data_IF_487705096778
#
_entry.id   IF_487705096778
#
_cell.length_a   1.000
_cell.length_b   1.000
_cell.length_c   1.000
_cell.angle_alpha   90.00
_cell.angle_beta   90.00
_cell.angle_gamma   90.00
#
_symmetry.space_group_name_H-M   'P 1'
#
loop_
_entity.id
_entity.type
_entity.pdbx_description
1 polymer ?
#
# COMPACT_ATOMS: atom_id res chain seq x y z
N UNK A 1 12.65 -14.23 2.68
CA UNK A 1 10.96 -13.71 2.37
C UNK A 1 10.18 -13.45 3.30
N UNK A 2 9.44 -11.93 3.11
CA UNK A 2 9.33 -11.40 4.36
C UNK A 2 8.09 -12.24 4.35
N UNK A 3 7.89 -12.52 6.28
CA UNK A 3 6.50 -13.65 6.52
C UNK A 3 5.54 -13.27 5.66
N UNK A 4 5.55 -11.78 5.22
CA UNK A 4 3.39 -11.64 4.62
C UNK A 4 2.82 -11.69 5.51
N UNK A 5 3.17 -11.58 7.06
CA UNK A 5 1.89 -11.15 8.11
C UNK A 5 1.35 -9.76 7.97
N UNK A 6 0.35 -9.68 7.96
CA UNK A 6 -0.20 -7.83 7.85
C UNK A 6 0.31 -7.62 6.73
N UNK A 7 0.54 -8.52 5.38
CA UNK A 7 1.32 -8.05 4.23
C UNK A 7 -0.25 -8.56 3.29
N UNK A 8 -0.67 -7.43 2.44
CA UNK A 8 -1.40 -7.65 1.53
C UNK A 8 -1.40 -7.96 0.65
N UNK A 9 -0.08 -6.56 -0.03
CA UNK A 9 0.43 -6.91 -1.06
C UNK A 9 1.86 -6.28 -1.04
N UNK A 10 2.59 -6.47 -1.48
CA UNK A 10 4.31 -6.06 -1.88
C UNK A 10 4.40 -5.96 -3.22
N UNK A 11 4.99 -5.52 -3.64
CA UNK A 11 5.78 -5.32 -5.45
C UNK A 11 5.84 -4.02 -5.66
N UNK A 12 6.24 -4.26 -6.71
CA UNK A 12 6.76 -2.65 -7.77
C UNK A 12 5.57 -2.47 -8.48
N UNK A 13 5.49 -0.42 -8.71
CA UNK A 13 4.08 -0.41 -9.82
C UNK A 13 4.87 1.38 -10.42
N UNK A 14 4.54 1.24 -11.24
CA UNK A 14 5.08 2.74 -12.18
C UNK A 14 3.54 3.52 -10.91
N UNK A 15 3.99 4.64 -10.75
CA UNK A 15 3.41 5.61 -9.55
C UNK A 15 2.34 6.47 -10.84
N UNK A 16 1.68 6.81 -10.86
CA UNK A 16 0.61 7.24 -12.01
C UNK A 16 1.01 8.93 -11.66
N UNK A 17 1.24 9.65 -10.78
CA UNK A 17 1.48 10.94 -10.65
C UNK A 17 2.77 11.37 -10.87
N UNK A 18 3.67 10.92 -10.90
CA UNK A 18 5.27 11.49 -10.89
C UNK A 18 5.74 10.21 -11.89
N UNK A 19 5.29 8.77 -11.97
CA UNK A 19 5.76 8.22 -13.07
C UNK A 19 7.49 7.42 -12.99
N UNK A 20 7.72 7.55 -11.78
CA UNK A 20 8.63 6.46 -11.12
C UNK A 20 7.83 5.28 -10.81
N UNK A 21 8.99 4.33 -10.40
CA UNK A 21 9.12 2.97 -10.21
C UNK A 21 8.46 2.90 -8.42
N UNK A 22 7.59 2.58 -8.21
CA UNK A 22 7.93 2.54 -6.77
C UNK A 22 7.44 0.83 -5.96
N UNK A 23 8.12 0.68 -5.08
CA UNK A 23 8.36 -0.65 -4.50
C UNK A 23 7.26 -0.23 -2.82
N UNK A 24 6.12 -1.29 -2.60
CA UNK A 24 4.89 -0.72 -2.43
C UNK A 24 4.91 -1.45 -1.21
N UNK A 25 4.81 -1.60 -0.18
CA UNK A 25 4.10 -2.48 1.16
C UNK A 25 2.57 -2.12 1.20
N UNK A 26 1.75 -3.16 0.91
CA UNK A 26 0.29 -2.58 1.50
C UNK A 26 -0.23 -2.97 2.50
N UNK A 27 -0.69 -2.34 3.36
CA UNK A 27 -1.90 -2.41 4.70
C UNK A 27 -2.54 -2.22 4.95
N UNK A 28 -3.61 -3.14 4.76
CA UNK A 28 -5.50 -3.06 4.67
C UNK A 28 -5.89 -1.44 5.85
N UNK A 29 -5.57 -1.52 6.97
CA UNK A 29 -6.23 0.08 7.88
C UNK A 29 -5.20 1.02 7.78
N UNK A 30 -5.32 1.63 8.68
CA UNK A 30 -4.87 2.93 9.18
C UNK A 30 -4.13 2.62 10.66
N UNK A 31 -4.60 1.55 11.41
CA UNK A 31 -4.40 1.36 12.91
C UNK A 31 -4.17 -0.51 12.96
N UNK A 32 -3.82 -1.43 11.43
CA UNK A 32 -3.33 -2.15 11.45
C UNK A 32 -2.04 -3.32 11.58
N UNK A 33 -1.37 -2.15 11.91
CA UNK A 33 0.21 -2.57 12.05
C UNK A 33 0.86 -2.27 13.45
N UNK A 34 1.60 -3.30 13.69
CA UNK A 34 2.38 -3.66 15.50
C UNK A 34 4.18 -2.58 15.28
N UNK A 35 4.51 -2.70 16.29
CA UNK A 35 5.68 -1.71 16.15
C UNK A 35 7.16 -3.09 15.47
N UNK A 36 6.20 -4.55 15.40
CA UNK A 36 7.51 -5.29 14.61
C UNK A 36 7.06 -5.28 13.18
N UNK A 37 5.57 -5.11 13.07
CA UNK A 37 5.71 -4.74 11.39
C UNK A 37 6.14 -3.61 11.33
N UNK A 38 6.37 -2.44 11.89
CA UNK A 38 7.42 -1.27 11.37
C UNK A 38 8.70 -1.89 11.40
N UNK A 39 9.51 -2.54 12.34
CA UNK A 39 10.48 -2.97 11.88
C UNK A 39 10.87 -4.31 10.64
N UNK A 40 10.04 -4.58 10.69
CA UNK A 40 9.93 -5.53 9.39
C UNK A 40 10.22 -4.79 8.15
N UNK A 41 9.27 -3.43 8.35
CA UNK A 41 9.33 -2.67 6.71
C UNK A 41 10.36 -1.83 6.60
N UNK A 42 10.79 -1.55 7.94
CA UNK A 42 12.04 -0.63 7.92
C UNK A 42 13.15 -1.45 7.29
N UNK A 43 13.02 -2.54 7.78
CA UNK A 43 14.36 -3.50 7.03
C UNK A 43 14.62 -3.89 5.95
N UNK A 44 13.35 -4.22 5.69
CA UNK A 44 12.78 -4.80 3.83
C UNK A 44 13.15 -3.10 3.07
N UNK A 45 12.91 -2.13 3.51
CA UNK A 45 13.05 -1.16 2.51
C UNK A 45 14.31 -0.62 2.76
N UNK A 46 15.60 -0.84 3.82
CA UNK A 46 16.63 -0.55 4.11
C UNK A 46 17.24 -1.54 3.15
N UNK A 47 16.95 -2.78 3.23
CA UNK A 47 18.04 -3.81 2.37
C UNK A 47 17.95 -3.85 0.75
N UNK A 48 16.05 -3.22 0.32
CA UNK A 48 15.93 -2.72 -0.92
C UNK A 48 17.15 -1.84 -1.27
N UNK A 49 17.34 -0.23 -0.64
CA UNK A 49 18.55 0.59 -0.90
C UNK A 49 19.80 -0.11 -0.63
N UNK A 50 20.22 -1.22 -0.26
CA UNK A 50 21.23 -1.23 0.21
C UNK A 50 21.73 -2.01 -1.48
N UNK A 51 20.74 -2.70 -2.07
CA UNK A 51 20.81 -3.36 -3.25
C UNK A 51 20.96 -2.47 -4.15
N UNK A 52 19.92 -1.55 -4.31
CA UNK A 52 20.15 -0.55 -5.22
C UNK A 52 21.03 0.08 -5.53
N UNK A 53 22.13 0.43 -4.34
CA UNK A 53 23.15 1.32 -4.13
C UNK A 53 24.65 0.26 -4.79
N UNK A 54 24.41 -1.30 -3.96
CA UNK A 54 25.27 -2.37 -4.81
C UNK A 54 25.22 -2.16 -6.23
N UNK A 55 23.90 -2.06 -7.06
CA UNK A 55 23.52 -2.50 -8.53
C UNK A 55 23.62 -1.44 -9.06
N UNK A 56 23.70 0.40 -9.00
CA UNK A 56 23.61 1.68 -8.83
C UNK A 56 22.62 1.56 -9.67
N UNK A 57 21.54 0.96 -9.45
CA UNK A 57 20.03 1.65 -9.27
C UNK A 57 19.62 2.62 -9.26
N UNK A 58 18.77 3.53 -9.76
CA UNK A 58 18.50 5.11 -8.93
C UNK A 58 17.18 4.98 -8.20
N UNK A 59 17.33 4.55 -7.56
CA UNK A 59 16.39 3.96 -6.52
C UNK A 59 16.43 5.29 -5.42
N UNK A 60 15.25 6.03 -5.27
CA UNK A 60 14.83 7.19 -4.14
C UNK A 60 14.24 6.83 -2.86
N UNK A 61 14.70 7.53 -1.59
CA UNK A 61 14.14 6.98 -0.55
C UNK A 61 12.61 6.80 -0.80
N UNK A 62 12.43 8.24 -1.58
CA UNK A 62 10.45 8.20 -1.69
C UNK A 62 9.98 7.38 -3.41
N UNK A 63 10.44 6.17 -3.54
CA UNK A 63 10.24 5.36 -4.16
C UNK A 63 9.77 4.01 -3.08
N UNK A 64 9.85 4.21 -2.20
CA UNK A 64 9.77 2.70 -1.22
C UNK A 64 8.92 3.77 -0.65
N UNK A 65 7.91 3.04 -0.49
CA UNK A 65 6.37 3.65 -0.07
C UNK A 65 5.38 2.78 1.16
N UNK A 66 4.67 3.46 1.78
CA UNK A 66 3.42 2.10 2.39
C UNK A 66 2.28 2.43 2.06
N UNK A 67 1.20 2.24 1.34
CA UNK A 67 -0.16 2.08 0.70
C UNK A 67 -0.66 1.62 1.75
N UNK A 68 -1.40 2.48 2.57
CA UNK A 68 -2.90 1.90 3.58
C UNK A 68 -4.08 2.07 2.74
N UNK A 69 -4.74 1.09 2.59
CA UNK A 69 -5.65 0.94 1.56
C UNK A 69 -7.08 1.98 1.85
N UNK A 70 -6.99 1.55 3.03
CA UNK A 70 -8.36 2.94 3.09
C UNK A 70 -7.70 3.71 4.80
N UNK A 71 -8.82 4.64 4.66
CA UNK A 71 -8.85 5.38 6.06
C UNK A 71 -8.29 6.79 5.52
N UNK A 72 -8.14 7.25 6.92
CA UNK A 72 -7.97 9.21 6.45
C UNK A 72 -6.39 9.36 7.20
N UNK A 73 -5.61 10.03 6.65
CA UNK A 73 -4.37 10.54 7.09
C UNK A 73 -3.91 10.66 8.70
N UNK A 74 -5.43 11.19 8.77
CA UNK A 74 -5.35 11.95 10.32
C UNK A 74 -5.67 10.55 10.87
N UNK A 75 -6.15 9.02 11.09
CA UNK A 75 -5.97 8.08 11.37
C UNK A 75 -5.31 7.05 11.64
N UNK A 76 -4.18 7.82 10.75
CA UNK A 76 -3.06 6.59 10.99
C UNK A 76 -2.49 6.73 12.31
N UNK A 77 -1.83 4.85 12.66
CA UNK A 77 -1.37 5.05 14.25
C UNK A 77 0.13 5.47 14.39
N UNK A 78 0.48 5.63 15.46
CA UNK A 78 2.03 6.21 15.95
C UNK A 78 3.19 5.26 14.98
N UNK A 79 2.47 4.29 14.78
CA UNK A 79 3.65 3.06 13.96
C UNK A 79 3.90 3.53 12.71
N UNK A 80 2.63 4.23 12.15
CA UNK A 80 2.83 4.62 10.59
C UNK A 80 3.52 5.94 10.62
N UNK A 81 3.32 6.66 11.73
CA UNK A 81 3.91 8.06 11.98
C UNK A 81 4.96 7.86 11.81
N UNK A 82 5.63 6.24 12.74
CA UNK A 82 7.14 6.59 12.80
C UNK A 82 7.92 6.24 11.62
N UNK A 83 7.03 5.55 10.40
CA UNK A 83 7.48 4.87 9.09
C UNK A 83 7.96 5.98 8.16
N UNK A 84 6.44 7.14 8.42
CA UNK A 84 6.12 8.37 7.50
C UNK A 84 7.86 9.27 7.89
N UNK A 85 8.00 8.85 9.04
CA UNK A 85 9.83 9.76 8.88
C UNK A 85 11.17 9.60 8.07
N UNK A 86 10.62 8.48 7.46
CA UNK A 86 11.98 7.95 6.58
C UNK A 86 11.19 7.42 5.48
N UNK A 87 10.29 6.85 5.18
CA UNK A 87 9.64 6.62 3.56
C UNK A 87 8.42 7.61 4.13
N UNK A 88 7.45 7.46 2.83
CA UNK A 88 6.27 8.20 2.65
C UNK A 88 4.87 6.68 2.83
N UNK A 89 4.18 7.46 3.55
CA UNK A 89 2.91 6.93 3.54
C UNK A 89 1.48 7.25 3.33
N UNK A 90 1.27 6.60 2.17
CA UNK A 90 0.36 7.27 1.50
C UNK A 90 -0.95 6.42 2.27
N UNK A 91 -2.21 7.14 2.61
CA UNK A 91 -3.77 6.54 3.02
C UNK A 91 -4.58 6.82 2.25
N UNK A 92 -5.66 5.53 2.03
CA UNK A 92 -6.57 5.89 1.48
C UNK A 92 -6.71 6.71 -0.08
N UNK A 93 -7.23 7.85 -0.20
CA UNK A 93 -7.26 8.34 -1.64
C UNK A 93 -6.19 8.68 -1.77
N UNK A 94 -5.36 9.30 -0.83
CA UNK A 94 -3.85 9.93 -1.77
C UNK A 94 -3.46 8.65 -2.15
N UNK A 95 -3.34 6.88 -1.68
CA UNK A 95 -2.98 6.18 -2.15
C UNK A 95 -3.80 5.69 -3.49
N UNK A 96 -4.41 5.82 -3.56
CA UNK A 96 -5.63 5.49 -4.84
C UNK A 96 -5.06 6.34 -5.58
N UNK A 97 -5.28 7.27 -5.80
CA UNK A 97 -4.56 8.46 -7.01
C UNK A 97 -3.32 8.84 -7.02
N UNK A 98 -2.37 7.93 -6.32
CA UNK A 98 -0.92 7.28 -7.05
C UNK A 98 -0.72 6.60 -7.53
N UNK A 99 -1.57 5.48 -7.31
CA UNK A 99 -1.79 4.20 -8.03
C UNK A 99 -2.30 4.27 -9.34
N UNK A 100 -3.62 4.68 -9.45
CA UNK A 100 -4.84 4.67 -10.43
C UNK A 100 -4.30 6.20 -11.27
N UNK A 101 -4.36 7.11 -10.89
CA UNK A 101 -4.07 8.35 -11.49
C UNK A 101 -5.54 9.20 -11.38
N UNK A 102 -6.36 8.76 -10.81
CA UNK A 102 -7.69 9.10 -10.49
C UNK A 102 -7.85 9.14 -9.36
N UNK A 103 -8.47 10.78 -8.41
CA UNK A 103 -8.81 11.57 -7.03
C UNK A 103 -10.05 10.77 -7.19
N UNK A 104 -10.96 10.24 -8.05
CA UNK A 104 -11.84 9.93 -7.35
C UNK A 104 -12.34 8.76 -6.84
N UNK A 105 -11.10 7.95 -7.41
CA UNK A 105 -11.31 6.33 -7.41
C UNK A 105 -11.52 5.70 -6.22
N UNK A 106 -10.84 6.31 -5.32
CA UNK A 106 -11.23 5.55 -3.83
C UNK A 106 -12.54 5.78 -3.24
N UNK A 107 -13.22 6.93 -4.13
CA UNK A 107 -14.75 7.05 -3.27
C UNK A 107 -15.46 6.04 -4.44
N UNK A 108 -15.33 5.28 -5.49
CA UNK A 108 -15.69 4.64 -6.29
C UNK A 108 -15.28 3.19 -5.53
N UNK A 109 -14.34 2.84 -5.02
CA UNK A 109 -13.50 1.86 -4.19
C UNK A 109 -15.15 1.37 -2.62
N UNK A 110 -15.08 2.67 -2.21
CA UNK A 110 -15.56 2.50 -0.93
C UNK A 110 -17.28 2.31 -1.44
N UNK A 111 -17.60 2.74 -2.15
CA UNK A 111 -18.90 2.67 -2.84
C UNK A 111 -19.40 1.17 -3.52
N UNK A 112 -18.11 1.07 -3.92
CA UNK A 112 -18.56 -0.91 -4.35
C UNK A 112 -18.44 -1.67 -3.51
N UNK A 113 -17.65 -1.14 -2.04
CA UNK A 113 -17.39 -2.09 -0.95
C UNK A 113 -18.59 -1.80 -0.28
N UNK A 114 -19.34 -0.66 0.19
CA UNK A 114 -20.72 -0.11 0.42
C UNK A 114 -22.07 -1.29 -0.16
N UNK A 115 -21.92 -0.99 -1.85
CA UNK A 115 -23.08 -1.74 -1.93
C UNK A 115 -22.80 -3.36 -2.28
N UNK A 116 -21.40 -3.72 -1.66
CA UNK A 116 -21.24 -5.50 -1.61
C UNK A 116 -21.68 -5.86 -0.01
N UNK A 117 -21.50 -5.12 0.84
CA UNK A 117 -21.83 -5.63 2.30
C UNK A 117 -23.38 -5.48 2.27
N UNK A 118 -24.26 -4.45 2.19
CA UNK A 118 -25.43 -4.32 1.72
C UNK A 118 -26.01 -5.12 1.31
N UNK A 119 -25.74 -5.52 -0.18
CA UNK A 119 -26.44 -6.73 -0.98
C UNK A 119 -26.66 -8.10 -0.34
N UNK A 120 -25.28 -8.35 0.10
CA UNK A 120 -24.94 -9.58 -0.11
C UNK A 120 -24.88 -10.47 1.16
N UNK A 121 -25.19 -9.23 2.43
CA UNK A 121 -25.02 -9.18 3.76
C UNK A 121 -23.63 -10.04 4.60
N UNK A 122 -22.35 -9.96 4.03
CA UNK A 122 -21.19 -10.35 3.76
C UNK A 122 -20.89 -9.79 4.92
N UNK A 123 -19.87 -10.45 5.74
CA UNK A 123 -18.69 -9.89 6.78
C UNK A 123 -18.31 -8.96 6.26
N UNK A 124 -18.24 -7.22 6.38
CA UNK A 124 -17.55 -6.61 5.84
C UNK A 124 -16.00 -6.47 5.84
N UNK A 125 -15.36 -7.28 6.39
CA UNK A 125 -14.14 -7.79 6.17
C UNK A 125 -13.58 -8.60 5.72
N UNK A 126 -14.48 -9.71 5.11
CA UNK A 126 -13.80 -10.66 4.49
C UNK A 126 -14.77 -9.87 3.05
N UNK A 127 -15.44 -8.84 2.44
CA UNK A 127 -15.55 -8.26 1.65
C UNK A 127 -14.42 -7.62 1.11
N UNK A 128 -14.01 -6.62 1.84
CA UNK A 128 -13.16 -5.87 1.92
C UNK A 128 -11.60 -6.74 1.46
N UNK A 129 -11.71 -7.93 2.19
CA UNK A 129 -10.37 -8.80 1.98
C UNK A 129 -10.68 -9.07 0.18
N UNK A 130 -11.38 -9.62 -0.14
CA UNK A 130 -11.59 -10.14 -1.61
C UNK A 130 -11.36 -9.27 -2.60
N UNK A 131 -11.51 -7.77 -1.90
CA UNK A 131 -11.56 -6.86 -2.92
C UNK A 131 -10.17 -6.17 -3.09
N UNK A 132 -9.42 -6.53 -2.15
CA UNK A 132 -8.01 -5.94 -1.75
C UNK A 132 -7.01 -6.94 -2.37
N UNK A 133 -7.25 -8.14 -2.53
CA UNK A 133 -6.99 -9.30 -3.03
C UNK A 133 -6.66 -9.01 -4.77
N UNK A 134 -8.22 -8.98 -5.02
CA UNK A 134 -8.81 -8.86 -6.71
C UNK A 134 -7.41 -7.48 -7.41
N UNK A 135 -7.00 -6.54 -6.62
CA UNK A 135 -6.66 -5.56 -7.25
C UNK A 135 -5.35 -5.54 -6.76
N UNK A 136 -4.87 -6.45 -5.91
CA UNK A 136 -3.50 -6.72 -5.78
C UNK A 136 -2.92 -7.47 -7.16
N UNK A 137 -3.85 -8.29 -7.46
CA UNK A 137 -3.60 -9.42 -8.46
C UNK A 137 -3.48 -8.43 -9.67
N UNK A 138 -4.55 -7.55 -9.89
CA UNK A 138 -4.81 -6.68 -11.08
C UNK A 138 -3.32 -6.10 -10.85
N UNK A 139 -2.98 -5.10 -10.09
CA UNK A 139 -1.45 -4.15 -9.82
C UNK A 139 -0.50 -5.12 -10.50
N UNK A 140 -0.34 -6.32 -9.85
CA UNK A 140 0.96 -7.19 -10.34
C UNK A 140 0.82 -7.58 -11.90
N UNK A 141 -0.14 -7.76 -12.65
CA UNK A 141 -0.37 -7.96 -13.70
C UNK A 141 0.18 -6.87 -14.47
N UNK A 142 -0.30 -5.37 -13.95
CA UNK A 142 -0.14 -4.23 -14.74
C UNK A 142 1.40 -4.09 -14.64
N UNK A 143 2.08 -4.71 -13.73
CA UNK A 143 3.62 -3.82 -13.26
C UNK A 143 4.24 -5.04 -14.93
N UNK A 144 5.32 -4.65 -15.72
CA UNK A 144 6.52 -4.89 -16.51
C UNK A 144 7.28 -5.74 -15.93
N UNK A 145 7.08 -6.63 -16.11
CA UNK A 145 8.41 -7.40 -16.02
C UNK A 145 9.33 -7.26 -15.96
#
# INVERSE_FOLDING_TARGET
MSSGKGCIFAGRKKDAIDGRTKYCQCKAGPQTINADDVATIMGHFGHLQSKARLDRLPLQIGDLIVGVLYGEPSELSGNYKNIDKTYPVYCGREFWTHVTGDENFYFYLLKAFSDCVDKNEIQGVTTLQMMVDGLAKEMELAVPA
#
